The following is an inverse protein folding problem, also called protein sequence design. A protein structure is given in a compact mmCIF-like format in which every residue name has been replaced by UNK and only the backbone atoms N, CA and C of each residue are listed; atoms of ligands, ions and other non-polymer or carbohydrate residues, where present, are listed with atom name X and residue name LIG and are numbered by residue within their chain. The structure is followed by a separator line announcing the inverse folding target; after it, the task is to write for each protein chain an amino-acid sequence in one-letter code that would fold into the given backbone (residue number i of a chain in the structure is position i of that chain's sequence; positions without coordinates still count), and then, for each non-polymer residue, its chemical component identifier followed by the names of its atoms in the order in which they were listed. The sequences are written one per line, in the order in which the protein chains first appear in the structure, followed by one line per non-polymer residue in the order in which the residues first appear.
data_IF_343798428475
#
_entry.id   IF_343798428475
#
_cell.length_a   1.000
_cell.length_b   1.000
_cell.length_c   1.000
_cell.angle_alpha   90.00
_cell.angle_beta   90.00
_cell.angle_gamma   90.00
#
_symmetry.space_group_name_H-M   'P 1'
#
loop_
_entity.id
_entity.type
_entity.pdbx_description
1 polymer ?
#
# COMPACT_ATOMS: atom_id res chain seq x y z
N UNK A 1 -7.26 9.04 19.34
CA UNK A 1 -7.91 7.92 19.66
C UNK A 1 -7.07 6.63 19.32
N UNK A 2 -7.64 5.81 20.80
CA UNK A 2 -7.34 4.13 19.83
C UNK A 2 -7.81 3.81 19.05
N UNK A 3 -6.91 2.89 18.26
CA UNK A 3 -7.40 2.39 16.76
C UNK A 3 -7.45 3.16 15.87
N UNK A 4 -7.01 4.32 15.71
CA UNK A 4 -7.22 5.20 14.79
C UNK A 4 -5.63 5.42 14.15
N UNK A 5 -5.73 4.60 12.50
CA UNK A 5 -4.61 5.15 12.32
C UNK A 5 -3.62 6.52 11.56
N UNK A 6 -2.59 6.81 12.14
CA UNK A 6 -2.54 8.36 11.15
C UNK A 6 -1.73 8.10 9.84
N UNK A 7 -1.86 8.56 8.63
CA UNK A 7 -1.74 8.48 7.73
C UNK A 7 -0.80 9.97 7.75
N UNK A 8 0.47 10.46 7.46
CA UNK A 8 0.86 11.55 7.44
C UNK A 8 1.25 11.65 5.44
N UNK A 9 1.21 13.29 4.98
CA UNK A 9 1.26 13.42 3.48
C UNK A 9 2.27 14.71 3.81
N UNK A 10 3.66 14.29 2.85
CA UNK A 10 5.03 15.19 2.92
C UNK A 10 4.34 15.95 1.65
N UNK A 11 3.88 17.01 1.37
CA UNK A 11 3.82 17.91 0.39
C UNK A 11 4.86 18.45 -0.41
N UNK A 12 5.17 18.24 -1.62
CA UNK A 12 6.25 18.79 -2.36
C UNK A 12 6.14 20.00 -3.08
N UNK A 13 7.15 20.42 -3.73
CA UNK A 13 6.98 22.17 -4.44
C UNK A 13 8.56 22.15 -5.08
N UNK A 14 7.71 21.78 -6.63
CA UNK A 14 9.05 22.14 -7.66
C UNK A 14 9.59 23.70 -7.57
N UNK A 15 10.92 24.06 -7.06
CA UNK A 15 11.59 25.24 -7.20
C UNK A 15 12.12 25.29 -8.48
N UNK A 16 12.77 24.81 -9.19
CA UNK A 16 13.45 25.13 -10.24
C UNK A 16 13.34 23.51 -11.13
N UNK A 17 14.48 24.08 -12.00
CA UNK A 17 14.24 22.72 -13.00
C UNK A 17 14.37 21.05 -12.38
N UNK A 18 15.93 21.11 -11.47
CA UNK A 18 15.87 20.22 -10.59
C UNK A 18 15.31 20.24 -9.41
N UNK A 19 15.22 21.62 -9.01
CA UNK A 19 15.56 21.81 -7.52
C UNK A 19 13.63 21.51 -7.16
N UNK A 20 13.77 21.46 -5.43
CA UNK A 20 12.64 20.91 -5.00
C UNK A 20 12.25 21.09 -3.59
N UNK A 21 11.49 21.51 -2.45
CA UNK A 21 11.33 21.77 -0.92
C UNK A 21 9.93 20.85 -0.90
N UNK A 22 9.78 21.00 0.49
CA UNK A 22 8.65 19.67 1.11
C UNK A 22 8.25 20.49 2.64
N UNK A 23 7.24 20.08 3.07
CA UNK A 23 6.35 20.48 3.96
C UNK A 23 6.00 19.14 4.61
N UNK A 24 5.86 19.08 5.81
CA UNK A 24 7.18 19.84 6.67
C UNK A 24 8.72 19.43 6.59
N UNK A 25 8.98 20.06 6.94
CA UNK A 25 10.82 20.21 6.49
C UNK A 25 11.56 20.11 7.66
N UNK A 26 13.09 19.88 8.08
CA UNK A 26 14.17 20.21 8.67
C UNK A 26 13.57 19.11 10.59
N UNK A 27 13.44 20.49 11.45
CA UNK A 27 13.20 19.98 12.69
C UNK A 27 11.43 19.60 12.61
N UNK A 28 10.32 19.87 11.88
CA UNK A 28 9.14 19.99 12.29
C UNK A 28 8.69 18.27 11.46
N UNK A 29 9.73 17.87 10.76
CA UNK A 29 9.59 16.78 9.99
C UNK A 29 10.29 15.56 10.78
N UNK A 30 11.47 15.65 11.27
CA UNK A 30 12.20 15.23 12.25
C UNK A 30 11.35 14.50 13.60
N UNK A 31 10.90 15.81 13.86
CA UNK A 31 10.13 15.66 15.53
C UNK A 31 9.03 14.76 14.97
N UNK A 32 7.88 15.24 13.86
CA UNK A 32 6.87 14.48 13.77
C UNK A 32 6.74 12.55 13.53
N UNK A 33 8.25 12.51 12.48
CA UNK A 33 8.71 11.13 12.46
C UNK A 33 8.81 10.20 13.82
N UNK A 34 9.89 11.02 14.62
CA UNK A 34 10.66 10.35 16.03
C UNK A 34 9.13 10.09 16.92
N UNK A 35 8.05 11.27 16.78
CA UNK A 35 6.48 10.87 17.32
C UNK A 35 5.73 9.85 16.79
N UNK A 36 6.34 9.19 15.81
CA UNK A 36 5.09 8.74 14.93
C UNK A 36 5.49 7.21 14.69
N UNK A 37 6.72 6.69 15.46
CA UNK A 37 7.26 5.03 15.03
C UNK A 37 6.19 4.13 14.31
N UNK A 38 6.94 3.90 13.23
CA UNK A 38 6.10 3.20 12.59
C UNK A 38 4.91 3.76 11.19
N UNK A 39 4.46 4.94 11.57
CA UNK A 39 3.97 5.60 10.70
C UNK A 39 3.91 5.35 9.06
N UNK A 40 2.74 5.71 8.27
CA UNK A 40 2.78 5.78 7.13
C UNK A 40 3.12 7.12 6.58
N UNK A 41 3.62 7.29 5.65
CA UNK A 41 4.41 8.32 4.97
C UNK A 41 3.87 8.32 3.75
N UNK A 42 3.57 9.18 3.00
CA UNK A 42 2.53 9.69 1.80
C UNK A 42 3.53 10.83 1.42
N UNK A 43 4.25 10.43 0.17
CA UNK A 43 5.34 11.34 -0.49
C UNK A 43 4.69 12.08 -1.77
N UNK A 44 4.38 13.09 -1.43
CA UNK A 44 3.67 14.29 -2.39
C UNK A 44 2.09 14.00 -2.82
N UNK A 45 1.37 14.70 -2.46
CA UNK A 45 -0.24 14.52 -2.74
C UNK A 45 -0.44 15.65 -4.33
N UNK A 46 -0.71 14.65 -5.23
CA UNK A 46 -1.31 15.06 -6.51
C UNK A 46 -0.11 15.67 -7.82
N UNK A 47 1.18 14.88 -7.27
CA UNK A 47 2.36 15.50 -7.53
C UNK A 47 2.45 15.69 -9.44
N UNK A 48 1.08 14.55 -9.97
CA UNK A 48 0.96 14.72 -11.47
C UNK A 48 -0.27 15.86 -12.03
N UNK A 49 -0.97 16.61 -11.05
CA UNK A 49 -1.57 17.39 -11.17
C UNK A 49 -1.27 18.63 -11.42
N UNK A 50 -1.07 19.57 -12.87
CA UNK A 50 -0.65 20.79 -12.96
C UNK A 50 -1.82 22.01 -12.49
N UNK A 51 -1.74 22.31 -11.05
CA UNK A 51 -2.52 23.43 -10.52
C UNK A 51 -1.47 24.07 -9.35
N UNK A 52 -1.83 25.09 -9.10
CA UNK A 52 -0.85 25.94 -7.38
C UNK A 52 -1.60 25.20 -6.48
N UNK A 53 -2.23 24.51 -6.39
CA UNK A 53 -3.14 23.75 -5.20
C UNK A 53 -2.39 22.29 -4.98
N UNK A 54 -2.09 21.56 -5.85
CA UNK A 54 -1.09 20.78 -5.69
C UNK A 54 0.30 20.55 -5.91
N UNK A 55 0.64 19.55 -5.96
CA UNK A 55 1.86 19.81 -5.83
C UNK A 55 2.73 19.90 -7.39
N UNK A 56 2.35 19.28 -8.03
CA UNK A 56 2.74 19.69 -9.70
C UNK A 56 4.31 19.44 -9.77
N UNK A 57 4.90 18.36 -9.90
CA UNK A 57 6.53 18.19 -9.57
C UNK A 57 6.57 17.46 -11.15
N UNK A 58 7.43 17.81 -11.88
CA UNK A 58 7.85 16.45 -12.64
C UNK A 58 8.57 15.20 -12.21
N UNK A 59 8.53 14.56 -13.29
CA UNK A 59 8.56 13.35 -12.46
C UNK A 59 10.46 12.84 -12.31
N UNK A 60 11.17 13.50 -12.67
CA UNK A 60 12.82 13.30 -12.33
C UNK A 60 12.68 14.06 -10.85
N UNK A 61 12.22 15.57 -10.74
CA UNK A 61 12.30 16.43 -9.40
C UNK A 61 11.39 15.43 -8.19
N UNK A 62 10.33 14.46 -8.63
CA UNK A 62 9.48 13.61 -7.68
C UNK A 62 10.49 12.32 -7.66
N UNK A 63 11.22 12.01 -8.30
CA UNK A 63 12.16 10.87 -8.21
C UNK A 63 13.01 11.55 -7.29
N UNK A 64 13.74 12.41 -7.68
CA UNK A 64 15.02 13.30 -6.38
C UNK A 64 14.55 13.11 -4.99
N UNK A 65 13.34 13.85 -5.00
CA UNK A 65 12.67 13.83 -3.71
C UNK A 65 12.16 12.94 -2.70
N UNK A 66 11.59 12.10 -3.37
CA UNK A 66 11.39 10.96 -2.65
C UNK A 66 12.52 10.13 -2.55
N UNK A 67 13.83 10.11 -3.38
CA UNK A 67 14.85 9.29 -2.65
C UNK A 67 15.46 10.48 -1.11
N UNK A 68 15.48 11.33 -1.37
CA UNK A 68 15.82 12.26 -0.23
C UNK A 68 14.79 11.99 0.56
N UNK A 69 13.68 11.48 0.92
CA UNK A 69 12.64 11.71 2.00
C UNK A 69 12.71 9.98 2.29
N UNK A 70 12.68 9.27 1.55
CA UNK A 70 13.15 8.07 1.91
C UNK A 70 13.92 7.50 2.58
N UNK A 71 14.94 7.81 2.31
CA UNK A 71 16.63 7.56 3.43
C UNK A 71 16.21 8.53 4.81
N UNK A 72 15.68 10.07 4.73
CA UNK A 72 16.17 10.49 5.56
C UNK A 72 15.12 10.03 6.66
N UNK A 73 13.91 9.36 5.91
CA UNK A 73 12.47 8.71 7.18
C UNK A 73 13.28 7.79 7.57
N UNK A 74 13.82 7.00 6.44
CA UNK A 74 13.94 5.16 7.38
C UNK A 74 15.49 5.19 7.95
N UNK A 75 15.78 6.28 8.09
CA UNK A 75 17.24 7.27 9.25
C UNK A 75 16.76 7.44 10.05
N UNK A 76 15.46 7.82 10.31
CA UNK A 76 14.99 8.34 11.76
C UNK A 76 14.12 7.29 12.20
N UNK A 77 13.13 6.39 11.43
CA UNK A 77 12.89 5.52 11.79
C UNK A 77 12.93 4.30 10.62
N UNK A 78 13.57 3.51 10.90
CA UNK A 78 13.54 2.20 10.22
C UNK A 78 12.25 1.44 10.01
N UNK A 79 11.78 1.53 10.92
CA UNK A 79 10.04 0.94 11.07
C UNK A 79 9.00 1.57 10.29
N UNK A 80 9.25 3.01 9.74
CA UNK A 80 8.22 3.75 9.15
C UNK A 80 7.84 3.25 7.76
N UNK A 81 6.76 2.84 7.34
CA UNK A 81 6.10 3.30 6.31
C UNK A 81 6.24 3.88 4.88
N UNK A 82 7.14 3.76 3.85
CA UNK A 82 7.22 5.09 2.56
C UNK A 82 6.10 4.30 1.53
N UNK A 83 5.45 5.36 0.94
CA UNK A 83 4.45 5.19 0.66
C UNK A 83 4.35 6.00 -1.21
N UNK A 84 4.80 5.16 -2.14
CA UNK A 84 4.58 6.54 -3.29
C UNK A 84 3.59 6.59 -3.83
N UNK A 85 3.52 7.22 -4.81
CA UNK A 85 2.37 7.30 -5.89
C UNK A 85 1.45 8.59 -5.31
N UNK A 86 0.55 8.41 -5.17
CA UNK A 86 -0.60 9.51 -4.57
C UNK A 86 -1.04 10.60 -6.03
N UNK A 87 -1.48 9.51 -7.00
CA UNK A 87 -1.73 10.63 -8.70
C UNK A 87 -3.07 10.30 -8.39
N UNK A 88 -3.41 11.44 -9.04
CA UNK A 88 -5.19 11.91 -9.00
C UNK A 88 -6.28 11.08 -9.22
N UNK A 89 -5.65 9.90 -10.17
CA UNK A 89 -5.98 9.28 -10.94
C UNK A 89 -5.61 8.26 -11.75
N UNK A 90 -5.73 6.72 -11.58
CA UNK A 90 -4.97 5.75 -12.55
C UNK A 90 -4.89 5.86 -13.67
N UNK A 91 -4.92 6.69 -14.29
CA UNK A 91 -4.89 6.85 -15.90
C UNK A 91 -3.82 6.25 -17.28
N UNK A 92 -3.91 5.74 -18.27
CA UNK A 92 -3.02 5.37 -19.15
C UNK A 92 -1.64 6.74 -19.07
N UNK A 93 -2.21 8.24 -19.01
CA UNK A 93 -0.83 8.91 -19.20
C UNK A 93 -0.42 9.02 -17.56
N UNK A 94 -1.00 8.93 -16.50
CA UNK A 94 -0.70 9.22 -15.12
C UNK A 94 0.20 7.68 -14.82
N UNK A 95 -0.43 6.54 -15.43
CA UNK A 95 0.92 5.53 -15.17
C UNK A 95 1.97 5.68 -16.03
N UNK A 96 2.02 6.69 -17.63
CA UNK A 96 3.31 6.84 -17.92
C UNK A 96 3.99 7.66 -17.08
N UNK A 97 3.29 8.79 -16.50
CA UNK A 97 4.19 9.85 -15.81
C UNK A 97 4.84 8.80 -14.52
N UNK A 98 4.24 8.03 -14.07
CA UNK A 98 4.81 7.01 -12.57
C UNK A 98 6.02 6.32 -13.34
N UNK A 99 5.91 5.92 -14.90
CA UNK A 99 6.94 5.40 -15.04
C UNK A 99 8.09 6.04 -15.43
N UNK A 100 8.21 7.20 -16.01
CA UNK A 100 9.00 7.74 -16.12
C UNK A 100 9.74 8.31 -14.37
N UNK A 101 9.22 8.78 -13.15
CA UNK A 101 9.74 8.94 -12.21
C UNK A 101 10.37 7.31 -11.57
N UNK A 102 10.38 6.25 -12.27
CA UNK A 102 10.70 5.25 -12.24
C UNK A 102 12.07 5.02 -12.75
N UNK A 103 11.82 5.09 -13.99
CA UNK A 103 12.89 5.57 -15.12
C UNK A 103 13.94 6.10 -14.51
N UNK A 104 13.80 7.83 -14.37
CA UNK A 104 14.47 8.57 -13.50
C UNK A 104 15.18 8.16 -12.54
N UNK A 105 14.29 7.44 -11.06
CA UNK A 105 15.02 7.20 -9.57
C UNK A 105 16.29 5.97 -10.46
N UNK A 106 15.94 5.59 -11.41
CA UNK A 106 17.08 3.88 -11.94
C UNK A 106 18.46 4.74 -12.46
N UNK A 107 17.96 6.13 -13.58
CA UNK A 107 18.82 6.49 -14.16
C UNK A 107 19.63 7.98 -13.51
N UNK A 108 19.16 8.41 -12.38
CA UNK A 108 19.92 8.87 -11.05
C UNK A 108 20.57 8.45 -10.09
N UNK A 109 20.18 7.38 -9.80
CA UNK A 109 20.86 6.48 -8.30
C UNK A 109 21.35 4.93 -8.68
N UNK A 110 21.04 3.95 -10.07
CA UNK A 110 21.71 3.26 -10.11
C UNK A 110 20.77 1.66 -9.45
N UNK A 111 19.51 1.73 -9.21
CA UNK A 111 18.89 1.24 -8.73
C UNK A 111 17.42 1.23 -8.56
N UNK A 112 16.56 -0.15 -8.58
CA UNK A 112 14.99 0.41 -7.94
C UNK A 112 14.47 1.04 -6.89
N UNK A 113 13.36 1.82 -7.36
CA UNK A 113 13.08 3.09 -6.52
C UNK A 113 12.44 2.06 -4.97
N UNK A 114 12.69 2.10 -3.94
CA UNK A 114 11.93 1.34 -3.03
C UNK A 114 11.26 2.11 -2.15
N UNK A 115 9.95 1.19 -2.21
CA UNK A 115 8.95 1.66 -1.85
C UNK A 115 8.31 0.47 -0.57
N UNK A 116 7.89 0.77 0.43
CA UNK A 116 6.98 0.15 1.33
C UNK A 116 5.29 -0.36 1.15
N UNK A 117 4.67 1.14 -0.34
CA UNK A 117 3.43 0.60 -0.52
C UNK A 117 3.18 1.71 -1.51
N UNK A 118 1.88 1.51 -2.02
CA UNK A 118 1.59 2.33 -3.51
C UNK A 118 0.61 3.27 -2.53
N UNK A 119 0.11 4.74 -3.44
CA UNK A 119 -1.23 5.03 -3.32
C UNK A 119 -1.44 5.91 -4.50
N UNK A 120 -2.92 6.02 -4.34
CA UNK A 120 -3.26 6.88 -5.46
C UNK A 120 -4.67 7.16 -4.74
N UNK A 121 -5.03 8.56 -5.67
CA UNK A 121 -6.39 8.33 -5.53
C UNK A 121 -7.19 8.08 -6.93
N UNK A 122 -8.86 8.09 -6.89
CA UNK A 122 -9.48 8.01 -7.97
C UNK A 122 -10.74 8.66 -8.26
N UNK A 123 -10.48 9.53 -8.28
CA UNK A 123 -11.80 10.29 -9.01
C UNK A 123 -11.28 9.87 -10.26
N UNK A 124 -12.83 10.63 -10.84
CA UNK A 124 -12.99 10.45 -12.40
C UNK A 124 -13.26 11.91 -12.70
N UNK A 125 -11.87 12.52 -13.29
CA UNK A 125 -11.88 13.44 -13.64
C UNK A 125 -11.18 13.83 -15.16
N UNK A 126 -11.93 14.66 -15.69
CA UNK A 126 -11.73 15.34 -17.47
C UNK A 126 -9.92 15.19 -17.78
N UNK A 127 -9.30 14.48 -18.64
CA UNK A 127 -7.76 14.96 -19.12
C UNK A 127 -7.82 15.72 -19.87
N UNK A 128 -7.63 17.32 -20.30
CA UNK A 128 -7.44 17.95 -21.43
C UNK A 128 -6.34 19.04 -20.91
N UNK A 129 -5.57 19.12 -21.92
CA UNK A 129 -4.45 19.97 -21.30
C UNK A 129 -5.30 21.44 -22.16
N UNK A 130 -5.04 22.54 -20.64
CA UNK A 130 -5.30 23.69 -20.67
C UNK A 130 -4.43 24.80 -21.96
N UNK A 131 -3.41 24.83 -21.82
CA UNK A 131 -3.16 24.72 -23.17
C UNK A 131 -3.60 24.65 -24.32
N UNK A 132 -4.19 23.41 -25.04
CA UNK A 132 -4.79 22.94 -26.15
C UNK A 132 -6.04 23.33 -25.94
N UNK A 133 -6.91 23.29 -25.06
CA UNK A 133 -8.47 23.63 -24.96
C UNK A 133 -8.57 24.15 -23.65
N UNK A 134 -8.26 25.64 -23.63
CA UNK A 134 -9.20 26.36 -22.60
C UNK A 134 -10.08 26.24 -21.88
N UNK A 135 -11.12 26.11 -22.77
CA UNK A 135 -12.35 25.82 -22.18
C UNK A 135 -13.21 24.61 -21.70
N UNK A 136 -11.80 23.59 -21.89
CA UNK A 136 -12.42 22.33 -21.64
C UNK A 136 -11.76 21.82 -20.39
N UNK A 137 -10.34 22.35 -20.26
CA UNK A 137 -9.17 21.51 -19.33
C UNK A 137 -10.27 21.60 -17.90
N UNK A 138 -10.80 21.40 -17.59
CA UNK A 138 -11.61 20.76 -16.03
C UNK A 138 -11.20 19.78 -15.94
N UNK A 139 -11.13 20.08 -14.45
CA UNK A 139 -10.74 18.44 -13.81
C UNK A 139 -8.90 17.77 -13.30
N UNK A 140 -8.17 16.97 -13.90
CA UNK A 140 -6.85 16.65 -13.46
C UNK A 140 -6.01 17.48 -14.36
N UNK A 141 -6.08 17.82 -15.75
CA UNK A 141 -5.37 18.27 -16.88
C UNK A 141 -4.27 16.89 -17.05
N UNK A 142 -3.05 17.34 -17.69
CA UNK A 142 -2.47 16.57 -18.75
C UNK A 142 -1.29 16.65 -17.59
N UNK A 143 -0.72 15.64 -16.98
CA UNK A 143 0.92 15.22 -16.06
C UNK A 143 1.78 16.54 -16.57
N UNK A 144 2.19 16.90 -15.51
CA UNK A 144 3.53 17.50 -15.90
C UNK A 144 5.13 16.55 -16.55
N UNK A 145 5.69 17.20 -17.42
CA UNK A 145 6.47 16.36 -17.80
C UNK A 145 6.01 15.36 -19.22
N UNK A 146 4.53 15.54 -19.44
CA UNK A 146 4.14 15.44 -20.54
C UNK A 146 3.14 15.92 -21.67
N UNK A 147 4.05 15.88 -22.70
CA UNK A 147 3.23 16.86 -23.74
C UNK A 147 1.86 16.04 -24.51
N UNK A 148 0.68 15.87 -23.96
CA UNK A 148 -0.16 15.58 -24.90
C UNK A 148 -1.55 16.43 -24.78
N UNK A 149 -2.41 16.90 -25.86
CA UNK A 149 -3.58 17.05 -25.65
C UNK A 149 -4.64 16.75 -25.33
N UNK A 150 -4.93 15.47 -24.69
CA UNK A 150 -6.00 14.62 -24.10
C UNK A 150 -5.18 13.53 -23.50
N UNK A 151 -6.09 13.29 -22.27
CA UNK A 151 -5.49 11.87 -21.69
C UNK A 151 -6.87 11.31 -21.51
N UNK A 152 -7.22 10.94 -20.57
CA UNK A 152 -9.15 9.83 -20.91
C UNK A 152 -9.63 11.28 -20.49
N UNK A 153 -11.08 11.30 -21.53
CA UNK A 153 -12.45 12.04 -21.24
C UNK A 153 -13.02 11.54 -20.63
N UNK A 154 -13.90 12.75 -20.06
CA UNK A 154 -14.90 12.00 -19.04
C UNK A 154 -16.06 13.29 -19.13
N UNK A 155 -17.38 13.28 -18.69
CA UNK A 155 -18.10 13.84 -19.07
C UNK A 155 -18.36 14.38 -17.31
N UNK A 156 -18.66 14.95 -16.69
CA UNK A 156 -19.24 15.71 -14.93
C UNK A 156 -20.34 14.63 -14.45
N UNK A 157 -21.58 14.22 -15.31
CA UNK A 157 -22.32 13.00 -15.26
C UNK A 157 -21.39 11.43 -14.86
N UNK A 158 -20.17 11.52 -15.61
CA UNK A 158 -19.26 10.04 -15.32
C UNK A 158 -18.57 9.94 -13.99
N UNK A 159 -18.85 11.41 -13.06
CA UNK A 159 -18.04 11.19 -12.13
C UNK A 159 -18.46 10.22 -10.59
N UNK A 160 -19.53 9.43 -11.01
CA UNK A 160 -19.44 8.13 -10.43
C UNK A 160 -19.90 6.97 -11.00
N UNK A 161 -19.15 6.97 -12.12
CA UNK A 161 -19.13 5.67 -12.97
C UNK A 161 -18.25 4.49 -12.18
N UNK A 162 -19.11 3.75 -11.78
CA UNK A 162 -18.41 3.07 -11.20
C UNK A 162 -17.77 1.76 -11.82
N UNK A 163 -18.24 1.51 -12.72
CA UNK A 163 -17.25 0.56 -13.65
C UNK A 163 -16.01 1.03 -14.29
N UNK A 164 -16.29 2.19 -14.39
CA UNK A 164 -14.76 3.02 -14.60
C UNK A 164 -13.91 3.29 -12.99
N UNK A 165 -14.71 3.14 -12.09
CA UNK A 165 -13.73 3.21 -10.75
C UNK A 165 -12.99 1.49 -11.03
N UNK A 166 -13.66 0.91 -11.25
CA UNK A 166 -13.18 -0.15 -10.65
C UNK A 166 -12.09 -1.06 -11.46
N UNK A 167 -12.19 -0.54 -13.35
CA UNK A 167 -10.87 -0.57 -14.38
C UNK A 167 -9.91 -0.26 -13.67
N UNK A 168 -9.90 1.30 -13.05
CA UNK A 168 -8.52 1.78 -12.86
C UNK A 168 -8.02 1.04 -11.51
N UNK A 169 -8.29 0.60 -10.19
CA UNK A 169 -8.37 -0.51 -10.08
C UNK A 169 -7.43 -1.18 -10.05
N UNK A 170 -8.12 -2.00 -10.94
CA UNK A 170 -7.42 -3.46 -11.58
C UNK A 170 -6.27 -2.73 -12.36
N UNK A 171 -6.42 -1.73 -13.40
CA UNK A 171 -4.89 -0.94 -14.26
C UNK A 171 -3.85 -0.73 -13.40
N UNK A 172 -4.30 -0.25 -12.34
CA UNK A 172 -3.14 -0.04 -11.47
C UNK A 172 -2.16 -1.34 -10.31
N UNK A 173 -3.29 -2.39 -10.16
CA UNK A 173 -2.75 -3.09 -9.60
C UNK A 173 -2.00 -4.73 -10.52
N UNK A 174 -2.47 -4.10 -12.25
CA UNK A 174 -1.77 -4.92 -13.40
C UNK A 174 -0.55 -4.23 -13.68
N UNK A 175 -0.20 -2.52 -13.12
CA UNK A 175 0.60 -1.80 -13.10
C UNK A 175 2.00 -1.86 -12.18
N UNK A 176 1.33 -2.34 -10.89
CA UNK A 176 2.25 -2.72 -9.75
C UNK A 176 3.11 -4.14 -10.09
N UNK A 177 1.64 -5.24 -10.75
CA UNK A 177 2.76 -6.64 -10.95
C UNK A 177 3.96 -6.42 -12.28
N UNK A 178 3.40 -5.73 -13.22
CA UNK A 178 3.90 -5.50 -14.42
C UNK A 178 5.70 -5.01 -14.17
N UNK A 179 5.29 -4.32 -12.79
CA UNK A 179 7.15 -3.69 -12.39
C UNK A 179 7.63 -4.05 -10.82
N UNK A 180 6.86 -5.38 -10.58
CA UNK A 180 7.45 -6.37 -9.82
C UNK A 180 7.10 -5.55 -8.16
N UNK A 181 5.95 -5.00 -8.55
CA UNK A 181 5.55 -4.71 -6.93
C UNK A 181 3.88 -5.32 -6.14
N UNK A 182 4.16 -6.00 -6.91
CA UNK A 182 3.07 -7.15 -7.00
C UNK A 182 2.42 -7.35 -5.38
N UNK A 183 3.35 -7.74 -4.69
CA UNK A 183 3.69 -7.97 -3.09
C UNK A 183 3.81 -6.57 -1.78
N UNK A 184 3.08 -5.53 -2.84
CA UNK A 184 3.35 -4.40 -2.02
C UNK A 184 1.96 -3.72 -1.68
N UNK A 185 1.26 -3.09 -0.99
CA UNK A 185 0.03 -3.09 -0.27
C UNK A 185 -0.56 -1.51 -1.40
N UNK A 186 -1.48 -1.60 -1.58
CA UNK A 186 -2.22 -0.60 -2.76
C UNK A 186 -3.13 0.19 -1.66
N UNK A 187 -3.19 1.76 -1.38
CA UNK A 187 -3.75 2.48 -1.31
C UNK A 187 -4.44 3.54 -1.61
N UNK A 188 -5.93 3.80 -1.67
CA UNK A 188 -6.79 4.20 -1.86
C UNK A 188 -6.54 5.56 -1.07
N UNK A 189 -6.09 6.59 -1.01
CA UNK A 189 -5.78 7.54 -0.20
C UNK A 189 -7.29 8.49 -0.21
N UNK A 190 -7.19 9.04 -1.56
CA UNK A 190 -8.75 9.54 -1.89
C UNK A 190 -9.22 9.52 -2.63
N UNK A 191 -10.74 9.19 -2.55
CA UNK A 191 -11.79 8.81 -3.82
C UNK A 191 -12.97 9.73 -3.08
N UNK A 192 -13.91 10.00 -4.29
CA UNK A 192 -15.38 10.43 -3.70
C UNK A 192 -15.99 11.26 -4.82
N UNK A 193 -17.16 11.89 -4.50
CA UNK A 193 -17.76 12.33 -5.91
C UNK A 193 -17.11 14.29 -5.44
N UNK A 194 -16.57 14.84 -6.73
CA UNK A 194 -15.91 16.00 -6.61
C UNK A 194 -17.08 17.33 -7.62
N UNK A 195 -18.24 16.65 -7.71
CA UNK A 195 -19.31 17.34 -7.69
C UNK A 195 -20.13 18.16 -6.86
N UNK A 196 -20.65 19.46 -7.05
CA UNK A 196 -21.52 19.67 -6.47
C UNK A 196 -23.04 19.18 -6.61
N UNK A 197 -23.88 19.40 -5.69
CA UNK A 197 -25.67 18.81 -5.71
C UNK A 197 -26.03 19.54 -6.88
N UNK A 198 -26.17 20.82 -7.31
CA UNK A 198 -26.52 21.42 -8.62
C UNK A 198 -25.95 20.79 -9.91
N UNK A 199 -25.46 19.92 -10.00
CA UNK A 199 -24.68 19.25 -11.00
C UNK A 199 -25.51 18.06 -11.11
N UNK A 200 -26.26 18.03 -10.04
CA UNK A 200 -27.29 16.25 -9.84
C UNK A 200 -26.51 15.28 -9.12
N UNK A 201 -25.34 16.28 -8.39
CA UNK A 201 -25.10 15.01 -7.26
C UNK A 201 -25.50 15.15 -5.79
N UNK A 202 -26.87 14.57 -5.87
CA UNK A 202 -27.21 15.07 -4.67
C UNK A 202 -27.31 13.76 -3.72
N UNK A 203 -27.23 13.66 -2.75
CA UNK A 203 -26.94 13.13 -1.19
C UNK A 203 -27.34 11.20 -1.96
N UNK A 204 -28.47 11.13 -2.46
CA UNK A 204 -29.08 9.76 -2.82
C UNK A 204 -28.22 9.07 -3.54
N UNK A 205 -27.74 9.94 -4.60
CA UNK A 205 -26.92 9.48 -5.96
C UNK A 205 -25.03 9.59 -5.30
N UNK A 206 -24.73 10.30 -4.74
CA UNK A 206 -23.44 10.06 -3.79
C UNK A 206 -23.32 8.88 -2.27
N UNK A 207 -24.93 8.62 -2.00
CA UNK A 207 -24.47 7.52 -0.82
C UNK A 207 -24.69 5.85 -1.90
N UNK A 208 -25.57 6.09 -2.81
CA UNK A 208 -25.57 5.11 -4.02
C UNK A 208 -24.05 4.08 -4.33
N UNK A 209 -23.14 5.68 -4.89
CA UNK A 209 -21.86 5.13 -5.20
C UNK A 209 -20.92 5.23 -4.06
N UNK A 210 -20.94 5.53 -2.84
CA UNK A 210 -20.72 5.67 -1.56
C UNK A 210 -20.38 3.67 -1.16
N UNK A 211 -21.85 3.29 -1.27
CA UNK A 211 -22.07 1.91 -0.96
C UNK A 211 -21.63 0.74 -1.59
N UNK A 212 -22.27 1.12 -3.01
CA UNK A 212 -20.89 0.29 -4.53
C UNK A 212 -19.70 0.43 -4.17
N UNK A 213 -18.78 1.39 -4.33
CA UNK A 213 -17.78 1.55 -4.11
C UNK A 213 -16.80 0.57 -2.69
N UNK A 214 -17.53 1.07 -1.32
CA UNK A 214 -17.03 0.48 -0.70
C UNK A 214 -17.54 -0.96 -0.14
N UNK A 215 -18.23 -1.81 -0.98
CA UNK A 215 -18.83 -2.85 -1.21
C UNK A 215 -17.57 -3.46 -1.85
N UNK A 216 -17.11 -2.67 -2.91
CA UNK A 216 -15.88 -3.58 -4.09
C UNK A 216 -14.90 -3.36 -3.16
N UNK A 217 -14.14 -2.30 -2.61
CA UNK A 217 -13.01 -2.32 -1.89
C UNK A 217 -13.37 -3.45 -0.36
N UNK A 218 -13.93 -3.05 -0.06
CA UNK A 218 -14.00 -4.72 1.20
C UNK A 218 -13.67 -5.62 0.45
N UNK A 219 -14.46 -6.40 -0.51
CA UNK A 219 -14.27 -7.75 -1.37
C UNK A 219 -13.68 -8.06 -2.49
N UNK A 220 -13.28 -7.24 -3.23
CA UNK A 220 -12.47 -7.12 -4.23
C UNK A 220 -10.63 -8.01 -4.22
N UNK A 221 -10.79 -9.39 -4.91
CA UNK A 221 -9.58 -9.33 -4.40
C UNK A 221 -9.58 -10.52 -5.79
N UNK A 222 -8.08 -10.90 -6.51
CA UNK A 222 -8.01 -11.10 -7.07
C UNK A 222 -6.43 -12.45 -7.23
N UNK A 223 -6.27 -13.17 -7.19
CA UNK A 223 -5.32 -14.08 -7.24
C UNK A 223 -4.07 -13.98 -7.97
N UNK A 224 -4.05 -13.11 -9.00
CA UNK A 224 -2.95 -12.99 -10.10
C UNK A 224 -2.38 -11.55 -9.51
N UNK A 225 -3.69 -10.43 -9.54
CA UNK A 225 -3.60 -9.09 -9.03
C UNK A 225 -2.85 -8.24 -7.77
N UNK A 226 -3.53 -8.58 -7.05
CA UNK A 226 -3.60 -8.90 -5.55
C UNK A 226 -2.50 -8.84 -5.03
N UNK A 227 -2.56 -8.06 -3.54
CA UNK A 227 -1.34 -8.46 -2.53
C UNK A 227 -2.17 -9.77 -1.74
N UNK A 228 -1.09 -10.59 -1.40
CA UNK A 228 -1.04 -11.92 -1.22
C UNK A 228 -1.19 -12.06 0.22
N UNK A 229 -0.25 -10.97 0.79
CA UNK A 229 -0.53 -10.71 2.12
C UNK A 229 -1.88 -10.55 2.76
N UNK A 230 -3.05 -10.24 2.48
CA UNK A 230 -4.04 -9.39 2.75
C UNK A 230 -5.27 -9.98 1.36
N UNK A 231 -5.08 -11.93 1.79
CA UNK A 231 -6.12 -12.74 1.04
C UNK A 231 -6.35 -12.42 -0.75
N UNK A 232 -4.95 -11.53 -1.41
CA UNK A 232 -5.19 -11.21 -2.77
C UNK A 232 -6.16 -10.14 -2.80
N UNK A 233 -6.66 -9.26 -2.20
CA UNK A 233 -7.41 -8.13 -1.94
C UNK A 233 -6.77 -7.19 -2.58
N UNK A 234 -7.44 -6.40 -3.58
CA UNK A 234 -6.67 -5.85 -4.56
C UNK A 234 -6.48 -4.53 -3.82
N UNK A 235 -7.10 -3.61 -2.93
CA UNK A 235 -7.01 -2.60 -2.20
C UNK A 235 -6.76 -2.56 -0.79
N UNK A 236 -5.81 -2.52 0.11
CA UNK A 236 -5.89 -2.73 1.51
C UNK A 236 -6.34 -1.38 2.78
N UNK A 237 -6.47 -0.26 1.68
CA UNK A 237 -6.89 0.65 2.71
C UNK A 237 -7.43 1.82 1.67
N UNK A 238 -8.48 2.59 2.23
CA UNK A 238 -9.09 3.93 1.56
C UNK A 238 -9.82 4.60 2.22
N UNK A 239 -9.55 5.82 2.05
CA UNK A 239 -10.36 7.59 2.49
C UNK A 239 -11.39 7.76 1.85
N UNK A 240 -12.47 7.57 2.09
CA UNK A 240 -13.47 8.80 1.17
C UNK A 240 -13.45 10.20 1.37
N UNK A 241 -13.21 10.54 0.49
CA UNK A 241 -12.94 12.11 0.28
C UNK A 241 -14.43 12.84 0.15
N UNK A 242 -14.91 13.92 1.48
CA UNK A 242 -14.27 14.20 2.58
C UNK A 242 -14.90 14.27 4.12
N UNK A 243 -14.42 14.93 4.82
CA UNK A 243 -14.20 14.71 6.24
C UNK A 243 -15.49 16.52 6.30
N UNK A 244 -15.22 16.97 5.85
CA UNK A 244 -15.70 18.48 5.80
C UNK A 244 -15.29 20.07 4.25
N UNK A 245 -15.11 19.07 3.15
CA UNK A 245 -15.17 20.12 2.02
C UNK A 245 -16.53 20.49 1.79
N UNK A 246 -16.87 21.38 1.43
CA UNK A 246 -18.40 22.07 1.37
C UNK A 246 -18.05 22.51 -0.09
N UNK A 247 -17.02 23.03 -0.65
CA UNK A 247 -17.25 22.86 -2.34
C UNK A 247 -18.02 21.66 -3.21
N UNK A 248 -18.00 20.37 -2.97
CA UNK A 248 -17.98 19.27 -3.79
C UNK A 248 -19.50 18.59 -2.35
N UNK A 249 -19.98 17.42 -3.22
CA UNK A 249 -21.09 17.04 -2.15
C UNK A 249 -20.77 15.55 -1.80
N UNK A 250 -19.93 15.17 -0.97
CA UNK A 250 -18.86 14.15 -0.39
C UNK A 250 -19.24 14.15 0.56
N UNK A 251 -19.44 15.07 1.30
CA UNK A 251 -18.25 15.62 3.40
C UNK A 251 -19.48 14.82 3.88
N UNK A 252 -18.54 14.50 4.85
CA UNK A 252 -19.38 14.01 6.07
C UNK A 252 -19.51 14.95 6.78
N UNK A 253 -19.06 15.43 7.06
CA UNK A 253 -19.58 16.64 8.91
C UNK A 253 -19.93 18.20 8.09
N UNK A 254 -20.97 18.66 8.33
CA UNK A 254 -20.81 20.12 8.21
C UNK A 254 -20.22 20.93 9.10
N UNK A 255 -19.12 21.96 8.75
CA UNK A 255 -17.91 22.87 8.74
C UNK A 255 -18.96 23.77 9.66
N UNK A 256 -19.78 24.43 9.60
CA UNK A 256 -20.38 25.14 10.58
C UNK A 256 -21.14 24.83 11.20
N UNK A 257 -21.70 23.47 11.67
CA UNK A 257 -22.27 23.21 12.89
C UNK A 257 -21.33 21.87 13.86
N UNK A 258 -20.46 21.40 12.62
CA UNK A 258 -20.53 19.92 13.55
C UNK A 258 -21.44 18.45 12.48
N UNK A 259 -22.41 18.79 12.54
CA UNK A 259 -23.46 17.67 12.69
C UNK A 259 -23.03 16.81 10.90
N UNK A 260 -23.37 15.84 11.30
CA UNK A 260 -23.37 14.57 10.57
C UNK A 260 -24.34 14.99 9.16
N UNK A 261 -23.72 15.01 8.30
CA UNK A 261 -24.79 15.28 6.72
C UNK A 261 -24.98 13.93 6.22
N UNK A 262 -25.98 13.63 5.28
CA UNK A 262 -26.07 12.75 5.07
C UNK A 262 -25.90 11.53 4.63
N UNK A 263 -24.16 11.86 3.74
CA UNK A 263 -23.20 11.10 3.34
C UNK A 263 -22.83 10.63 4.78
N UNK A 264 -22.53 11.36 5.91
CA UNK A 264 -22.18 11.13 7.28
C UNK A 264 -22.83 9.70 7.57
N UNK A 265 -23.90 10.40 7.87
CA UNK A 265 -24.71 9.04 8.12
C UNK A 265 -24.82 7.60 7.30
N UNK A 266 -24.67 7.35 6.19
CA UNK A 266 -24.88 6.78 5.68
C UNK A 266 -23.04 6.03 5.60
N UNK A 267 -22.16 6.64 5.85
CA UNK A 267 -20.97 6.21 5.60
C UNK A 267 -20.77 5.37 7.47
N UNK A 268 -21.33 6.50 8.14
CA UNK A 268 -21.31 5.58 9.78
C UNK A 268 -22.46 4.24 9.59
N UNK A 269 -23.30 4.13 9.10
CA UNK A 269 -24.13 3.08 9.19
C UNK A 269 -23.38 1.57 8.43
N UNK A 270 -23.07 2.19 7.09
CA UNK A 270 -22.26 1.03 6.07
C UNK A 270 -21.25 0.46 7.33
N UNK A 271 -20.15 1.30 8.12
CA UNK A 271 -18.96 1.00 8.61
C UNK A 271 -19.23 0.25 9.80
N UNK A 272 -20.28 0.31 10.29
CA UNK A 272 -20.96 -0.53 11.67
C UNK A 272 -21.68 -1.26 11.50
N UNK A 273 -21.58 -1.62 10.37
CA UNK A 273 -22.16 -2.92 9.52
C UNK A 273 -21.49 -4.34 9.16
N UNK A 274 -19.36 -3.24 9.37
CA UNK A 274 -18.87 -3.87 8.77
C UNK A 274 -18.65 -5.41 9.86
N UNK A 275 -18.26 -6.64 9.91
CA UNK A 275 -17.94 -7.87 10.94
C UNK A 275 -16.40 -7.85 11.12
N UNK A 276 -16.26 -7.87 12.75
CA UNK A 276 -15.55 -7.27 13.02
C UNK A 276 -14.38 -8.57 12.57
N UNK A 277 -13.32 -9.28 12.03
CA UNK A 277 -12.61 -10.75 11.97
C UNK A 277 -11.20 -10.22 12.07
N UNK A 278 -10.20 -11.29 12.29
CA UNK A 278 -8.95 -11.72 12.46
C UNK A 278 -8.32 -12.19 11.49
N UNK A 279 -7.85 -12.94 11.10
CA UNK A 279 -7.45 -13.81 9.72
C UNK A 279 -5.60 -14.04 10.33
N UNK A 280 -4.86 -14.48 10.21
CA UNK A 280 -3.73 -14.99 10.61
C UNK A 280 -2.92 -15.69 9.95
N UNK A 281 -1.77 -15.48 8.59
CA UNK A 281 -1.06 -16.51 7.98
C UNK A 281 0.09 -16.16 7.79
N UNK A 282 1.35 -17.23 7.86
CA UNK A 282 2.61 -17.27 7.54
C UNK A 282 2.62 -17.01 5.99
N UNK A 283 2.98 -15.82 5.55
CA UNK A 283 3.18 -15.53 4.40
C UNK A 283 4.40 -16.14 3.70
N UNK A 284 5.86 -15.58 4.11
CA UNK A 284 6.86 -15.99 3.54
C UNK A 284 7.48 -16.40 4.43
N UNK A 285 8.73 -16.94 4.32
CA UNK A 285 10.11 -17.72 4.87
C UNK A 285 11.59 -17.33 4.13
N UNK A 286 12.04 -16.54 4.58
CA UNK A 286 13.48 -15.80 4.04
C UNK A 286 14.90 -16.61 5.37
N UNK A 287 15.70 -16.51 4.64
CA UNK A 287 16.98 -17.58 5.39
C UNK A 287 18.20 -16.22 5.42
N UNK A 288 19.11 -16.18 6.42
CA UNK A 288 19.98 -15.53 6.49
C UNK A 288 21.34 -16.50 6.69
N UNK A 289 22.63 -16.33 5.76
CA UNK A 289 22.28 -16.26 4.69
C UNK A 289 21.35 -16.45 3.63
N UNK A 290 20.81 -15.98 2.44
CA UNK A 290 20.39 -16.04 1.80
C UNK A 290 20.35 -17.53 0.73
N UNK A 291 21.83 -17.74 0.48
CA UNK A 291 22.28 -19.06 0.09
C UNK A 291 22.59 -19.81 1.49
N UNK A 292 22.32 -20.98 1.54
CA UNK A 292 22.88 -21.83 2.00
C UNK A 292 24.03 -23.33 1.45
N UNK A 293 25.27 -22.89 1.98
CA UNK A 293 26.18 -23.83 1.65
C UNK A 293 26.93 -24.53 2.39
N UNK A 294 26.71 -26.46 2.11
CA UNK A 294 27.59 -26.98 3.21
C UNK A 294 28.60 -26.99 3.19
N UNK A 295 29.44 -27.35 3.88
CA UNK A 295 31.05 -27.56 3.60
C UNK A 295 31.23 -28.54 4.47
N UNK A 296 30.47 -29.40 4.69
CA UNK A 296 31.08 -30.24 6.17
C UNK A 296 30.70 -30.34 7.07
N UNK A 297 29.97 -29.38 7.92
CA UNK A 297 29.84 -28.81 9.10
C UNK A 297 28.62 -28.07 8.90
N UNK A 298 27.53 -28.87 9.71
CA UNK A 298 26.52 -28.62 9.97
C UNK A 298 26.30 -26.90 10.23
N UNK A 299 25.53 -26.11 9.41
CA UNK A 299 25.12 -24.94 9.57
C UNK A 299 23.96 -24.05 10.61
N UNK A 300 24.25 -23.01 11.02
CA UNK A 300 23.41 -21.91 11.97
C UNK A 300 22.72 -21.32 10.45
N UNK A 301 21.74 -21.61 10.88
CA UNK A 301 20.73 -20.59 9.57
C UNK A 301 19.89 -19.56 10.69
N UNK A 302 19.83 -18.29 10.15
CA UNK A 302 18.34 -17.31 11.00
C UNK A 302 17.54 -17.88 9.86
N UNK A 303 16.26 -18.54 10.41
CA UNK A 303 15.18 -18.34 9.41
C UNK A 303 14.37 -17.20 10.03
N UNK A 304 13.98 -16.92 9.03
CA UNK A 304 12.81 -15.40 9.42
C UNK A 304 11.49 -15.49 8.57
N UNK A 305 10.29 -15.73 9.28
CA UNK A 305 9.08 -15.74 8.82
C UNK A 305 8.33 -14.40 9.15
N UNK A 306 7.87 -13.99 7.89
CA UNK A 306 6.63 -12.75 7.34
C UNK A 306 5.28 -13.63 8.09
N UNK A 307 4.90 -12.60 9.03
CA UNK A 307 3.58 -13.60 9.28
C UNK A 307 2.39 -12.02 8.85
N UNK A 308 1.40 -12.52 8.18
CA UNK A 308 0.37 -11.59 7.80
C UNK A 308 -0.73 -11.54 8.60
N UNK A 309 -1.65 -10.49 8.50
CA UNK A 309 -3.28 -10.43 8.66
C UNK A 309 -4.07 -9.84 7.95
N UNK A 310 -5.08 -10.72 7.18
CA UNK A 310 -5.73 -10.39 6.13
C UNK A 310 -7.32 -10.19 7.04
N UNK A 311 -7.11 -9.98 8.24
CA UNK A 311 -8.44 -9.89 8.95
C UNK A 311 -8.71 -8.09 8.89
N UNK A 312 -9.95 -7.15 9.30
CA UNK A 312 -9.62 -5.89 9.15
C UNK A 312 -9.50 -5.43 10.09
N UNK A 313 -9.21 -6.22 11.56
CA UNK A 313 -8.99 -5.85 12.98
C UNK A 313 -7.52 -6.38 13.59
N UNK A 314 -7.08 -5.56 14.18
CA UNK A 314 -6.14 -5.66 15.67
C UNK A 314 -6.15 -6.66 15.98
N UNK A 315 -5.26 -7.62 16.13
CA UNK A 315 -5.14 -8.84 17.65
C UNK A 315 -6.00 -8.73 18.78
N UNK A 316 -7.09 -8.80 19.37
CA UNK A 316 -8.19 -8.25 20.35
C UNK A 316 -7.40 -8.84 21.63
N UNK A 317 -6.73 -10.10 21.92
CA UNK A 317 -5.90 -10.72 23.40
C UNK A 317 -4.52 -11.02 23.34
N UNK A 318 -3.85 -9.95 22.50
CA UNK A 318 -2.25 -9.64 22.74
C UNK A 318 -1.44 -10.45 21.46
N UNK A 319 -0.85 -10.14 21.72
CA UNK A 319 -0.04 -11.07 20.67
C UNK A 319 0.18 -12.75 19.89
N UNK A 320 0.03 -12.71 19.11
CA UNK A 320 -0.34 -14.24 18.57
C UNK A 320 1.06 -15.17 18.69
N UNK A 321 1.59 -16.24 19.17
CA UNK A 321 2.72 -17.22 18.93
C UNK A 321 2.57 -17.83 17.66
N UNK A 322 4.27 -18.00 17.63
CA UNK A 322 4.61 -18.09 16.34
C UNK A 322 5.75 -19.12 16.61
N UNK A 323 5.65 -20.66 15.86
CA UNK A 323 6.60 -21.63 16.53
C UNK A 323 7.05 -21.89 14.69
N UNK A 324 8.10 -22.17 15.18
CA UNK A 324 8.77 -22.74 13.72
C UNK A 324 8.83 -24.02 13.84
N UNK A 325 9.27 -24.88 12.88
CA UNK A 325 9.54 -26.73 12.96
C UNK A 325 10.30 -27.45 11.62
N UNK A 326 11.12 -28.15 12.07
CA UNK A 326 11.28 -28.80 11.06
C UNK A 326 10.50 -30.41 10.49
N UNK A 327 9.98 -30.32 9.55
CA UNK A 327 9.08 -31.28 9.02
C UNK A 327 7.46 -30.88 9.84
N UNK A 328 6.40 -31.45 9.51
CA UNK A 328 5.19 -31.23 9.81
C UNK A 328 4.67 -31.74 11.33
N UNK A 329 4.74 -30.31 12.01
CA UNK A 329 4.60 -30.28 13.53
C UNK A 329 3.09 -31.38 13.71
N UNK A 330 2.42 -31.72 12.72
CA UNK A 330 1.13 -32.96 12.86
C UNK A 330 1.85 -34.47 12.82
N UNK A 331 2.78 -34.52 12.40
CA UNK A 331 3.37 -35.52 12.09
C UNK A 331 5.05 -35.84 12.96
N UNK A 332 5.05 -35.17 14.12
CA UNK A 332 6.30 -35.20 14.83
C UNK A 332 7.08 -34.20 14.48
N UNK A 333 6.96 -33.24 13.66
CA UNK A 333 8.14 -32.22 13.40
C UNK A 333 8.67 -31.90 14.63
N UNK A 334 9.67 -31.38 14.27
CA UNK A 334 10.87 -31.22 15.17
C UNK A 334 11.22 -29.51 15.75
N UNK A 335 10.20 -28.67 16.98
CA UNK A 335 10.70 -27.30 17.18
C UNK A 335 11.84 -27.09 16.53
N UNK A 336 11.87 -25.51 15.95
CA UNK A 336 13.34 -24.59 15.68
C UNK A 336 12.97 -23.55 16.80
N UNK A 337 13.69 -23.59 18.03
CA UNK A 337 13.80 -22.63 18.53
C UNK A 337 12.96 -22.15 19.61
N UNK A 338 13.06 -20.92 20.59
CA UNK A 338 11.82 -20.44 21.37
C UNK A 338 10.27 -19.84 20.45
N UNK A 339 9.34 -19.72 21.25
CA UNK A 339 8.26 -19.34 20.49
C UNK A 339 8.84 -17.86 20.39
N UNK A 340 8.10 -17.11 19.46
CA UNK A 340 8.44 -15.99 19.19
C UNK A 340 6.42 -15.24 18.89
N UNK A 341 6.53 -13.79 19.05
CA UNK A 341 5.29 -13.00 19.38
C UNK A 341 5.32 -12.24 18.48
N UNK A 342 4.02 -11.76 17.68
CA UNK A 342 3.87 -10.93 16.45
C UNK A 342 2.37 -9.95 17.79
N UNK A 343 2.12 -9.02 16.82
CA UNK A 343 1.13 -8.09 17.31
C UNK A 343 0.86 -7.33 15.87
N UNK A 344 -0.15 -7.66 15.52
CA UNK A 344 -0.95 -7.21 13.76
C UNK A 344 -2.05 -6.63 14.07
N UNK A 345 -2.32 -5.70 13.19
CA UNK A 345 -3.41 -4.55 13.24
C UNK A 345 -4.09 -4.96 11.69
N UNK A 346 -4.45 -6.08 11.33
CA UNK A 346 -4.88 -6.43 10.12
C UNK A 346 -4.57 -5.42 8.97
N UNK A 347 -5.76 -5.82 7.79
CA UNK A 347 -5.73 -4.89 6.47
C UNK A 347 -4.52 -5.19 5.75
N UNK A 348 -3.66 -6.48 5.73
CA UNK A 348 -2.62 -6.78 4.99
C UNK A 348 -1.13 -6.37 5.81
N UNK A 349 -1.31 -5.93 7.12
CA UNK A 349 -0.36 -5.62 7.63
C UNK A 349 0.62 -6.80 8.37
N UNK A 350 1.99 -6.75 8.13
CA UNK A 350 3.22 -7.45 8.06
C UNK A 350 3.95 -7.61 9.10
N UNK A 351 4.15 -8.03 9.96
CA UNK A 351 5.32 -8.53 11.40
C UNK A 351 6.46 -9.39 10.75
N UNK A 352 7.76 -9.52 11.33
CA UNK A 352 8.41 -10.72 10.93
C UNK A 352 8.97 -11.05 12.16
N UNK A 353 9.60 -11.97 12.10
CA UNK A 353 9.84 -13.12 13.74
C UNK A 353 11.29 -13.56 13.36
N UNK A 354 11.99 -14.41 13.90
CA UNK A 354 12.96 -15.15 13.70
C UNK A 354 13.46 -16.23 14.64
N UNK A 355 14.06 -17.40 14.35
CA UNK A 355 14.53 -18.19 14.79
C UNK A 355 15.82 -18.37 14.13
N UNK A 356 17.22 -19.00 15.17
CA UNK A 356 17.89 -19.41 14.72
C UNK A 356 17.97 -21.30 14.46
N UNK A 357 18.11 -21.90 13.32
CA UNK A 357 18.06 -23.07 13.05
C UNK A 357 19.74 -23.86 13.18
N UNK A 358 20.02 -24.45 14.06
CA UNK A 358 21.20 -24.81 14.31
C UNK A 358 21.18 -26.06 13.91
N UNK A 359 22.02 -26.66 13.20
CA UNK A 359 22.37 -27.80 12.77
C UNK A 359 21.92 -28.51 11.16
N UNK A 360 21.70 -27.34 10.20
CA UNK A 360 21.23 -27.26 9.19
C UNK A 360 22.52 -27.97 8.35
N UNK A 361 21.90 -29.44 7.53
CA UNK A 361 22.91 -30.13 6.84
C UNK A 361 22.20 -30.14 5.63
N UNK A 362 23.55 -30.76 4.67
CA UNK A 362 22.71 -30.36 2.93
C UNK A 362 21.54 -31.60 2.64
N UNK A 363 20.68 -31.01 1.75
CA UNK A 363 19.62 -31.36 1.20
C UNK A 363 18.16 -30.80 1.02
N UNK A 364 17.48 -30.81 1.36
CA UNK A 364 15.53 -30.41 1.39
C UNK A 364 15.02 -30.57 2.29
N UNK A 365 14.65 -29.49 2.70
CA UNK A 365 14.29 -29.37 4.26
C UNK A 365 12.93 -28.71 4.24
N UNK A 366 11.81 -29.24 4.83
CA UNK A 366 10.64 -28.79 5.06
C UNK A 366 10.69 -27.85 6.12
N UNK A 367 10.42 -26.79 6.15
CA UNK A 367 10.30 -25.51 7.50
C UNK A 367 8.84 -25.35 7.26
N UNK A 368 8.36 -25.52 8.66
CA UNK A 368 6.92 -25.36 8.63
C UNK A 368 7.14 -23.85 9.46
N UNK A 369 6.07 -23.16 9.61
CA UNK A 369 5.67 -22.00 10.04
C UNK A 369 4.35 -22.21 10.72
N UNK A 370 4.35 -22.08 11.92
CA UNK A 370 2.63 -22.02 12.68
C UNK A 370 2.18 -20.48 13.02
N UNK A 371 1.43 -19.92 12.96
CA UNK A 371 1.03 -18.70 13.41
C UNK A 371 -0.25 -19.37 14.52
N UNK A 372 -0.53 -18.01 15.63
CA UNK A 372 -1.44 -18.43 16.78
C UNK A 372 -1.50 -20.12 17.15
N UNK A 373 -0.09 -20.41 17.26
CA UNK A 373 -0.10 -21.77 17.58
C UNK A 373 -0.60 -22.27 18.60
N UNK A 374 -1.46 -21.45 19.82
CA UNK A 374 -2.12 -21.63 20.64
C UNK A 374 -3.28 -21.86 20.69
N UNK A 375 -3.92 -21.17 19.60
CA UNK A 375 -5.20 -21.70 19.24
C UNK A 375 -6.39 -20.52 20.02
N UNK A 376 -5.81 -19.18 20.31
CA UNK A 376 -6.49 -18.16 20.89
C UNK A 376 -7.24 -17.20 20.50
N UNK A 377 -6.39 -16.62 19.12
CA UNK A 377 -7.26 -16.22 18.29
C UNK A 377 -8.45 -16.82 17.40
N UNK A 378 -9.67 -16.39 17.40
CA UNK A 378 -10.87 -16.72 16.76
C UNK A 378 -10.67 -15.82 15.23
N UNK A 379 -9.88 -16.76 14.02
CA UNK A 379 -9.97 -16.63 13.28
C UNK A 379 -11.00 -16.58 12.16
N UNK A 380 -11.20 -16.12 10.77
CA UNK A 380 -11.78 -16.05 9.57
C UNK A 380 -11.76 -17.77 8.81
N UNK A 381 -10.51 -17.90 8.96
CA UNK A 381 -9.73 -19.26 8.33
C UNK A 381 -8.87 -19.46 9.13
N UNK A 382 -9.11 -20.50 10.29
CA UNK A 382 -7.68 -21.35 11.24
C UNK A 382 -7.09 -22.60 10.26
N UNK A 383 -7.51 -22.64 8.99
CA UNK A 383 -7.12 -23.38 8.07
C UNK A 383 -5.65 -23.19 7.68
N UNK A 384 -5.93 -21.70 7.73
CA UNK A 384 -4.15 -21.14 6.80
C UNK A 384 -2.99 -20.60 7.72
N UNK A 385 -3.29 -21.17 9.06
CA UNK A 385 -2.41 -20.89 10.08
C UNK A 385 -1.04 -21.64 10.39
N UNK A 386 -1.03 -22.69 9.24
CA UNK A 386 0.22 -23.33 8.81
C UNK A 386 0.80 -23.28 7.66
N UNK A 387 1.68 -23.24 7.31
CA UNK A 387 2.66 -22.75 6.36
C UNK A 387 4.01 -23.59 5.96
N UNK A 388 4.02 -24.83 5.23
CA UNK A 388 5.56 -25.41 4.60
C UNK A 388 5.85 -24.59 4.03
N UNK A 389 7.41 -24.47 4.10
CA UNK A 389 8.60 -24.11 3.50
C UNK A 389 9.28 -24.36 2.52
N UNK A 390 9.79 -24.90 1.38
CA UNK A 390 11.21 -25.69 1.08
C UNK A 390 12.56 -24.80 1.53
N UNK A 391 13.65 -25.57 2.21
CA UNK A 391 14.57 -24.68 2.35
C UNK A 391 15.72 -26.21 1.76
N UNK A 392 16.41 -25.44 0.89
CA UNK A 392 17.55 -25.92 -0.01
C UNK A 392 18.69 -25.81 0.62
N UNK A 393 19.61 -26.61 1.42
CA UNK A 393 20.89 -26.74 1.83
C UNK A 393 21.92 -27.40 0.18
N UNK A 394 22.50 -26.60 -0.04
CA UNK A 394 23.27 -27.07 -1.42
C UNK A 394 24.82 -27.36 -0.58
N UNK A 395 25.31 -28.61 -1.58
CA UNK A 395 26.61 -28.92 -1.34
C UNK A 395 27.88 -28.14 -2.42
N UNK A 396 27.16 -27.82 -3.45
CA UNK A 396 28.21 -26.66 -4.44
C UNK A 396 27.73 -25.73 -4.43
N UNK A 397 28.25 -24.74 -4.87
CA UNK A 397 28.19 -22.91 -4.72
C UNK A 397 27.86 -22.90 -6.56
N UNK A 398 26.43 -22.56 -6.64
CA UNK A 398 26.15 -22.12 -8.04
C UNK A 398 26.48 -20.88 -8.49
N UNK A 399 27.99 -20.72 -8.82
CA UNK A 399 27.90 -19.14 -9.86
C UNK A 399 27.32 -19.14 -10.72
N UNK A 400 25.97 -18.56 -10.68
CA UNK A 400 24.91 -18.11 -12.06
C UNK A 400 25.99 -17.41 -12.43
N UNK A 401 26.42 -16.90 -14.08
CA UNK A 401 26.56 -16.32 -14.26
C UNK A 401 25.89 -14.93 -14.82
N UNK A 402 26.21 -13.72 -13.88
CA UNK A 402 25.25 -12.56 -14.38
C UNK A 402 25.36 -12.16 -15.88
N UNK A 403 24.61 -12.85 -17.00
CA UNK A 403 24.14 -12.48 -17.35
C UNK A 403 23.26 -10.90 -18.24
N UNK A 404 24.31 -9.81 -17.82
CA UNK A 404 23.95 -8.53 -17.99
C UNK A 404 23.39 -8.42 -19.60
N UNK A 405 22.34 -8.97 -19.99
CA UNK A 405 21.07 -8.28 -21.12
C UNK A 405 20.66 -7.35 -21.03
#
# INVERSE_FOLDING_TARGET
PAGVEFVSVIRLSQTSETGFSYSPSGAALTNAIVNNPGARWLIGNEPDRRTSIQDNVEPHVYAAAYHELYYLIKQTDPTARIIAGTIVQPTPLRLRYLDMVLSSYRQSFGTTMPVDGWSIHNFILNEVSCAHDPGNCWGAEIPPGIDEPFGEIVSVEDNDDFDRFKERVVRFRQWMKDRGYREKPLYLSEYGILMPPDYGFEAPRVNAYMNKTFNYLTTAADATLGFPADGNRLVQKWSWYSATDQNYNGWLFDSGNGQMTAMGRNFANHTSSIAISNDLSPWKLLTTPATLHYTGTPLSVQLRAQVSSSGNSAIPTGPAVVRFYRGDPAQGGVKIGADKFVDLAGCGNVAEVSVTWTGATAGVHNIFVVVDADGVIAESDEANNTRSFTVLVGTRRLFAPITTR
#
